data_IF_202356787395
#
_entry.id   IF_202356787395
#
_cell.length_a   1.000
_cell.length_b   1.000
_cell.length_c   1.000
_cell.angle_alpha   90.00
_cell.angle_beta   90.00
_cell.angle_gamma   90.00
#
_symmetry.space_group_name_H-M   'P 1'
#
loop_
_entity.id
_entity.type
_entity.pdbx_description
1 polymer ?
#
# COMPACT_ATOMS: atom_id res chain seq x y z
N UNK A 1 2.64 4.92 -12.16
CA UNK A 1 1.91 6.22 -11.85
C UNK A 1 0.81 6.35 -11.23
N UNK A 2 0.97 6.36 -9.88
CA UNK A 2 -0.24 6.91 -8.82
C UNK A 2 -0.68 8.45 -9.32
N UNK A 3 -2.04 8.43 -9.40
CA UNK A 3 -2.52 9.96 -9.18
C UNK A 3 -2.35 10.82 -7.76
N UNK A 4 -2.21 11.58 -8.24
CA UNK A 4 -2.24 12.25 -6.43
C UNK A 4 -3.35 12.26 -5.85
N UNK A 5 -4.52 12.56 -6.92
CA UNK A 5 -5.82 12.34 -5.94
C UNK A 5 -6.26 10.92 -5.68
N UNK A 6 -5.70 9.64 -6.02
CA UNK A 6 -5.34 8.45 -5.58
C UNK A 6 -4.88 8.00 -4.08
N UNK A 7 -3.25 9.06 -4.05
CA UNK A 7 -2.80 8.79 -2.79
C UNK A 7 -3.27 9.92 -2.14
N UNK A 8 -3.99 10.96 -1.96
CA UNK A 8 -4.70 11.72 -0.94
C UNK A 8 -5.85 10.46 -0.48
N UNK A 9 -6.45 10.11 -1.53
CA UNK A 9 -8.08 9.16 -1.24
C UNK A 9 -7.35 8.34 0.00
N UNK A 10 -6.16 7.21 -0.65
CA UNK A 10 -5.19 6.57 0.51
C UNK A 10 -5.50 6.90 2.13
N UNK A 11 -4.74 7.84 2.04
CA UNK A 11 -4.63 8.59 3.47
C UNK A 11 -6.28 8.51 4.00
N UNK A 12 -7.30 8.44 3.14
CA UNK A 12 -8.52 8.76 4.00
C UNK A 12 -9.70 7.86 3.68
N UNK A 13 -10.48 7.71 2.45
CA UNK A 13 -11.42 7.09 2.33
C UNK A 13 -11.12 5.44 2.04
N UNK A 14 -10.39 5.57 1.44
CA UNK A 14 -9.55 3.96 0.87
C UNK A 14 -8.56 3.32 1.82
N UNK A 15 -8.46 4.37 3.45
CA UNK A 15 -7.18 3.59 4.14
C UNK A 15 -7.20 1.93 4.41
N UNK A 16 -8.76 1.07 4.24
CA UNK A 16 -8.76 0.00 4.61
C UNK A 16 -9.36 -0.98 3.37
N UNK A 17 -9.38 0.12 1.88
CA UNK A 17 -9.36 -0.92 0.80
C UNK A 17 -8.57 -0.92 -0.06
N UNK A 18 -7.44 -0.52 0.28
CA UNK A 18 -6.04 -0.96 -0.27
C UNK A 18 -4.95 -1.91 0.10
N UNK A 19 -4.61 -3.29 -0.37
CA UNK A 19 -3.51 -3.84 -0.28
C UNK A 19 -2.37 -4.00 -1.25
N UNK A 20 -1.36 -4.15 -0.44
CA UNK A 20 -0.25 -4.45 -1.08
C UNK A 20 0.00 -5.51 -2.13
N UNK A 21 0.68 -5.27 -3.60
CA UNK A 21 0.54 -5.94 -4.44
C UNK A 21 1.70 -5.95 -5.00
N UNK A 22 3.27 -6.93 -5.52
CA UNK A 22 3.80 -6.60 -5.61
C UNK A 22 4.03 -7.13 -7.22
N UNK A 23 3.37 -7.94 -7.90
CA UNK A 23 4.18 -8.28 -9.40
C UNK A 23 5.25 -8.67 -9.56
N UNK A 24 5.83 -9.27 -8.49
CA UNK A 24 6.69 -10.21 -8.66
C UNK A 24 6.62 -11.69 -9.75
N UNK A 25 7.47 -11.98 -10.31
CA UNK A 25 8.75 -11.17 -10.54
C UNK A 25 9.14 -10.02 -11.86
N UNK A 26 7.68 -9.37 -12.11
CA UNK A 26 7.59 -8.98 -13.05
C UNK A 26 8.34 -7.16 -12.66
N UNK A 27 8.25 -6.85 -11.21
CA UNK A 27 8.66 -6.02 -10.71
C UNK A 27 9.49 -6.17 -9.23
N UNK A 28 10.65 -5.85 -9.16
CA UNK A 28 11.49 -6.13 -7.69
C UNK A 28 10.91 -6.01 -6.96
N UNK A 29 11.19 -6.24 -5.70
CA UNK A 29 11.37 -5.82 -4.81
C UNK A 29 11.64 -4.77 -3.78
N UNK A 30 13.02 -4.31 -4.09
CA UNK A 30 13.64 -3.26 -3.41
C UNK A 30 13.04 -1.68 -4.10
N UNK A 31 13.07 -1.98 -5.54
CA UNK A 31 12.01 -0.61 -6.50
C UNK A 31 11.01 -0.54 -5.66
N UNK A 32 9.93 -1.44 -5.75
CA UNK A 32 8.69 -0.71 -4.92
C UNK A 32 8.44 -0.74 -3.17
N UNK A 33 9.12 -1.29 -2.72
CA UNK A 33 9.44 -0.66 -1.31
C UNK A 33 9.92 0.35 -1.41
N UNK A 34 10.85 1.00 -1.95
CA UNK A 34 11.66 2.27 -2.21
C UNK A 34 10.62 3.50 -2.72
N UNK A 35 9.77 2.96 -3.43
CA UNK A 35 8.51 3.56 -4.21
C UNK A 35 7.85 4.29 -2.91
N UNK A 36 6.94 2.90 -2.07
CA UNK A 36 6.38 3.71 -1.16
C UNK A 36 6.90 3.91 0.43
N UNK A 37 7.91 3.90 0.51
CA UNK A 37 8.45 4.62 1.45
C UNK A 37 8.99 5.95 1.61
N UNK A 38 9.12 5.97 -0.18
CA UNK A 38 9.13 8.20 -0.21
C UNK A 38 7.66 8.36 -0.42
N UNK A 39 6.54 7.76 -0.20
CA UNK A 39 5.21 8.42 -0.23
C UNK A 39 4.95 9.34 0.50
N UNK A 40 5.90 9.27 1.90
CA UNK A 40 5.15 10.08 2.82
C UNK A 40 3.97 9.73 3.61
N UNK A 41 3.68 8.56 3.59
CA UNK A 41 2.43 8.00 4.62
C UNK A 41 3.19 7.32 6.00
N UNK A 42 1.94 7.55 6.90
CA UNK A 42 2.38 7.07 8.11
C UNK A 42 2.56 5.73 8.14
N UNK A 43 3.48 5.16 9.19
CA UNK A 43 3.27 3.71 9.39
C UNK A 43 2.17 3.08 9.87
N UNK A 44 1.48 3.75 10.46
CA UNK A 44 0.37 2.71 10.53
C UNK A 44 -0.65 2.65 9.41
N UNK A 45 -0.61 3.39 8.54
CA UNK A 45 -1.26 3.88 6.83
C UNK A 45 0.07 2.27 6.38
N UNK A 46 1.25 2.47 6.13
CA UNK A 46 1.93 1.19 5.68
C UNK A 46 1.47 -0.22 6.45
N UNK A 47 1.43 -0.10 7.18
CA UNK A 47 0.87 -1.42 8.01
C UNK A 47 -0.30 -2.05 7.71
N UNK A 48 -1.42 -1.34 7.13
CA UNK A 48 -2.46 -1.61 6.82
C UNK A 48 -2.16 -1.80 5.39
N UNK A 49 -1.92 -1.32 5.03
CA UNK A 49 -1.32 -1.85 3.40
C UNK A 49 -0.72 -2.88 3.05
N UNK A 50 0.49 -3.58 3.88
CA UNK A 50 0.98 -4.16 3.53
C UNK A 50 0.51 -5.62 3.98
N UNK A 51 -0.18 -5.16 4.84
CA UNK A 51 -1.02 -6.63 5.85
C UNK A 51 -2.27 -6.68 6.62
N UNK A 52 -2.51 -5.60 7.00
CA UNK A 52 -3.51 -5.69 8.12
C UNK A 52 -5.09 -5.82 7.51
N UNK A 53 -4.81 -4.72 5.97
CA UNK A 53 -5.63 -5.24 5.35
C UNK A 53 -6.05 -6.16 4.41
N UNK A 54 -4.90 -7.04 3.99
CA UNK A 54 -5.10 -8.10 3.96
C UNK A 54 -5.71 -9.36 4.59
N UNK A 55 -4.83 -9.62 6.14
CA UNK A 55 -5.72 -10.15 7.00
C UNK A 55 -6.28 -10.20 7.17
N UNK A 56 -7.45 -8.93 7.40
CA UNK A 56 -8.93 -8.89 7.58
C UNK A 56 -9.62 -8.83 6.63
N UNK A 57 -9.71 -8.99 5.08
CA UNK A 57 -10.37 -9.38 3.95
C UNK A 57 -10.02 -11.04 3.81
N UNK A 58 -8.87 -12.11 4.27
CA UNK A 58 -8.38 -12.62 3.89
C UNK A 58 -8.90 -13.71 5.53
N UNK A 59 -9.31 -13.32 6.13
CA UNK A 59 -9.47 -14.48 7.46
C UNK A 59 -8.20 -14.66 8.02
N UNK A 60 -6.96 -14.29 8.08
CA UNK A 60 -5.69 -14.89 8.54
C UNK A 60 -5.26 -14.23 10.03
#
# INVERSE_FOLDING_TARGET
YLPDSLKRDIRSRLKDKVMFGSDYPSIPYKRILSEWDQMGYSDDMLEKFFHRNAESILDL
#
